data_IF_922495719859
#
_entry.id   IF_922495719859
#
_cell.length_a   1.000
_cell.length_b   1.000
_cell.length_c   1.000
_cell.angle_alpha   90.00
_cell.angle_beta   90.00
_cell.angle_gamma   90.00
#
_symmetry.space_group_name_H-M   'P 1'
#
loop_
_entity.id
_entity.type
_entity.pdbx_description
1 polymer ?
#
# COMPACT_ATOMS: atom_id res chain seq x y z
N UNK A 1 1.80 -30.18 0.21
CA UNK A 1 0.65 -29.87 -1.37
C UNK A 1 1.06 -29.22 -2.37
N UNK A 2 1.29 -29.38 -3.13
CA UNK A 2 1.91 -28.73 -4.38
C UNK A 2 0.62 -27.45 -4.43
N UNK A 3 -0.49 -27.86 -4.47
CA UNK A 3 -1.87 -26.80 -4.79
C UNK A 3 -1.86 -25.57 -3.84
N UNK A 4 -1.07 -25.70 -2.40
CA UNK A 4 -1.30 -24.82 -1.72
C UNK A 4 0.31 -23.99 -1.82
N UNK A 5 0.65 -24.12 -2.52
CA UNK A 5 2.05 -23.07 -3.14
C UNK A 5 1.17 -22.30 -3.95
N UNK A 6 0.96 -22.06 -4.99
CA UNK A 6 -0.23 -21.74 -6.01
C UNK A 6 -0.86 -20.92 -5.71
N UNK A 7 -1.94 -21.90 -4.18
CA UNK A 7 -2.87 -21.12 -3.78
C UNK A 7 -2.61 -19.92 -3.31
N UNK A 8 -1.53 -20.09 -2.24
CA UNK A 8 -0.33 -18.99 -1.21
C UNK A 8 0.02 -18.07 -2.01
N UNK A 9 0.06 -18.15 -3.12
CA UNK A 9 0.68 -17.12 -4.41
C UNK A 9 -0.46 -16.57 -4.75
N UNK A 10 -1.65 -17.01 -4.59
CA UNK A 10 -2.95 -16.30 -5.76
C UNK A 10 -3.43 -15.58 -4.46
N UNK A 11 -3.36 -16.41 -3.37
CA UNK A 11 -3.70 -15.43 -2.02
C UNK A 11 -3.63 -14.33 -1.17
N UNK A 12 -2.00 -14.03 -2.20
CA UNK A 12 -0.93 -12.95 -1.59
C UNK A 12 -1.30 -12.08 -2.61
N UNK A 13 -1.64 -12.36 -3.41
CA UNK A 13 -2.19 -11.35 -4.77
C UNK A 13 -3.23 -10.82 -4.30
N UNK A 14 -4.33 -11.29 -4.35
CA UNK A 14 -6.14 -11.38 -3.54
C UNK A 14 -5.79 -10.70 -2.67
N UNK A 15 -4.95 -10.71 -1.36
CA UNK A 15 -4.92 -9.94 -0.36
C UNK A 15 -4.08 -8.63 -0.18
N UNK A 16 -3.28 -8.59 -1.00
CA UNK A 16 -2.72 -7.17 -1.47
C UNK A 16 -3.57 -5.99 -2.66
N UNK A 17 -4.57 -6.75 -3.38
CA UNK A 17 -5.42 -6.21 -4.02
C UNK A 17 -6.50 -5.52 -2.83
N UNK A 18 -7.25 -6.63 -2.58
CA UNK A 18 -8.24 -6.24 -1.09
C UNK A 18 -7.46 -4.90 0.01
N UNK A 19 -6.23 -5.07 0.35
CA UNK A 19 -5.54 -3.79 1.03
C UNK A 19 -5.80 -2.92 0.20
N UNK A 20 -5.08 -2.86 -0.94
CA UNK A 20 -5.35 -1.34 -1.72
C UNK A 20 -6.35 -0.98 -1.79
N UNK A 21 -7.56 -2.18 -2.16
CA UNK A 21 -8.76 -1.34 -2.01
C UNK A 21 -9.23 -0.44 -0.65
N UNK A 22 -8.97 -1.11 0.43
CA UNK A 22 -9.16 -0.53 1.70
C UNK A 22 -8.24 0.34 1.56
N UNK A 23 -7.12 0.51 1.35
CA UNK A 23 -6.45 1.85 1.82
C UNK A 23 -7.05 3.29 0.86
N UNK A 24 -7.41 2.76 -0.37
CA UNK A 24 -7.86 3.66 -1.26
C UNK A 24 -9.27 4.41 -0.73
N UNK A 25 -9.78 2.82 0.04
CA UNK A 25 -11.39 3.98 0.77
C UNK A 25 -10.41 4.76 1.72
N UNK A 26 -9.89 4.70 2.56
CA UNK A 26 -8.75 5.43 3.19
C UNK A 26 -8.37 6.46 3.17
N UNK A 27 -8.08 6.21 1.55
CA UNK A 27 -7.50 7.79 0.97
C UNK A 27 -8.33 8.79 0.75
N UNK A 28 -10.00 8.18 0.11
CA UNK A 28 -10.61 8.94 -0.11
C UNK A 28 -11.73 9.61 1.09
N UNK A 29 -11.50 9.12 2.09
CA UNK A 29 -12.36 9.17 3.52
C UNK A 29 -11.43 10.39 3.71
N UNK A 30 -9.82 10.16 4.10
CA UNK A 30 -9.01 11.42 4.40
C UNK A 30 -9.29 12.42 3.75
N UNK A 31 -9.48 12.74 2.08
CA UNK A 31 -10.02 13.53 1.63
C UNK A 31 -10.84 14.25 1.83
N UNK A 32 -11.80 13.42 2.24
CA UNK A 32 -13.57 14.07 2.62
C UNK A 32 -13.48 14.95 3.41
N UNK A 33 -12.43 14.09 4.56
CA UNK A 33 -12.31 15.04 5.89
C UNK A 33 -11.01 16.49 5.82
N UNK A 34 -10.63 16.19 4.70
CA UNK A 34 -9.91 17.63 4.27
C UNK A 34 -8.51 17.21 5.09
N UNK A 35 -8.27 15.94 6.00
CA UNK A 35 -7.15 15.89 6.12
C UNK A 35 -5.90 14.98 5.23
N UNK A 36 -4.87 16.47 4.65
CA UNK A 36 -4.09 16.18 3.72
C UNK A 36 -2.99 15.76 3.86
N UNK A 37 -2.44 15.80 5.13
CA UNK A 37 -1.20 14.58 5.36
C UNK A 37 -1.34 13.26 5.39
N UNK A 38 -3.01 12.78 6.36
CA UNK A 38 -3.61 11.17 6.13
C UNK A 38 -3.86 11.10 4.66
N UNK A 39 -3.74 11.79 3.90
CA UNK A 39 -4.69 11.45 2.50
C UNK A 39 -3.22 11.03 2.21
N UNK A 40 -2.40 11.69 2.27
CA UNK A 40 -0.82 11.58 1.15
C UNK A 40 -0.35 10.12 1.57
N UNK A 41 -0.42 9.83 3.59
CA UNK A 41 -0.08 8.91 3.46
C UNK A 41 -0.81 7.47 3.12
N UNK A 42 -2.26 6.94 2.99
CA UNK A 42 -2.71 6.63 2.41
C UNK A 42 -2.88 6.23 1.07
N UNK A 43 -2.75 7.77 0.22
CA UNK A 43 -2.45 7.65 -0.98
C UNK A 43 -1.27 6.66 -1.29
N UNK A 44 0.02 7.02 -0.15
CA UNK A 44 1.62 6.15 -0.70
C UNK A 44 0.87 4.81 -0.66
N UNK A 45 0.20 4.36 0.30
CA UNK A 45 -0.20 2.93 0.75
C UNK A 45 -0.55 2.04 -0.36
N UNK A 46 -1.95 2.89 -1.09
CA UNK A 46 -2.63 2.44 -2.17
C UNK A 46 -1.64 2.32 -3.39
N UNK A 47 -0.27 3.15 -3.83
CA UNK A 47 0.29 2.80 -4.56
C UNK A 47 1.35 1.46 -4.36
N UNK A 48 1.72 1.68 -3.19
CA UNK A 48 2.58 0.27 -2.36
C UNK A 48 1.75 -0.74 -2.56
N UNK A 49 0.48 -1.08 -2.57
CA UNK A 49 -0.10 -2.06 -2.66
C UNK A 49 -0.51 -2.38 -4.10
N UNK A 50 -0.65 -1.86 -4.84
CA UNK A 50 -1.12 -1.42 -6.06
C UNK A 50 0.11 -2.29 -7.19
N UNK A 51 1.53 -1.08 -6.88
CA UNK A 51 2.57 -2.27 -7.33
C UNK A 51 2.92 -3.07 -6.63
N UNK A 52 3.39 -3.85 -5.76
CA UNK A 52 2.77 -4.96 -5.20
C UNK A 52 1.90 -6.24 -5.56
N UNK A 53 1.02 -6.08 -5.68
CA UNK A 53 0.12 -6.72 -6.20
C UNK A 53 -0.07 -6.85 -7.71
N UNK A 54 0.25 -6.07 -8.52
CA UNK A 54 0.36 -6.13 -9.77
C UNK A 54 1.89 -6.95 -10.17
N UNK A 55 3.20 -6.82 -8.88
CA UNK A 55 3.85 -8.20 -9.90
C UNK A 55 4.95 -6.97 -9.98
N UNK A 56 4.70 -5.78 -10.24
CA UNK A 56 5.79 -4.96 -10.71
C UNK A 56 7.38 -5.14 -10.10
N UNK A 57 6.89 -4.95 -8.83
CA UNK A 57 8.20 -5.11 -7.60
C UNK A 57 9.12 -5.83 -8.39
N UNK A 58 8.44 -7.13 -8.67
CA UNK A 58 9.23 -8.42 -9.08
C UNK A 58 10.04 -8.44 -10.65
N UNK A 59 9.78 -7.01 -11.24
CA UNK A 59 9.91 -7.08 -12.47
C UNK A 59 10.85 -6.08 -12.62
N UNK A 60 11.03 -5.16 -11.74
CA UNK A 60 12.04 -4.31 -11.61
C UNK A 60 12.93 -3.79 -10.12
N UNK A 61 14.22 -3.69 -10.26
CA UNK A 61 14.24 -3.20 -8.76
C UNK A 61 14.09 -2.04 -8.86
N UNK A 62 14.13 -0.70 -9.35
CA UNK A 62 14.02 0.27 -9.64
C UNK A 62 12.38 0.68 -8.84
N UNK A 63 11.56 -0.17 -9.34
CA UNK A 63 9.70 -0.38 -8.53
C UNK A 63 10.62 -0.69 -7.61
N UNK A 64 10.59 -2.05 -6.87
CA UNK A 64 10.70 -2.52 -6.04
C UNK A 64 11.10 -1.69 -5.03
N UNK A 65 12.42 -0.47 -5.23
CA UNK A 65 12.93 0.40 -4.00
C UNK A 65 12.06 1.31 -4.06
N UNK A 66 11.14 1.94 -5.24
CA UNK A 66 10.30 3.05 -5.21
C UNK A 66 8.66 2.54 -4.24
N UNK A 67 8.61 1.42 -4.49
CA UNK A 67 7.45 0.81 -3.50
C UNK A 67 7.67 1.19 -2.01
N UNK A 68 9.09 0.55 -1.80
CA UNK A 68 9.50 0.41 -0.41
C UNK A 68 9.98 1.50 0.40
N UNK A 69 10.19 2.80 -0.62
CA UNK A 69 10.24 4.29 -0.16
C UNK A 69 9.03 5.02 0.11
N UNK A 70 8.02 4.66 -0.82
CA UNK A 70 6.68 5.12 -0.65
C UNK A 70 5.64 4.52 0.34
N UNK A 71 6.55 3.01 0.95
CA UNK A 71 6.26 2.57 2.33
C UNK A 71 6.53 3.14 3.75
N UNK A 72 7.52 3.41 3.46
CA UNK A 72 8.70 4.29 4.63
C UNK A 72 8.08 5.56 4.67
N UNK A 73 7.75 6.38 3.47
CA UNK A 73 7.38 7.66 3.81
C UNK A 73 5.70 7.55 4.23
N UNK A 74 5.09 7.17 3.99
CA UNK A 74 3.55 6.93 4.42
C UNK A 74 3.34 6.77 5.41
N UNK A 75 4.49 5.78 6.03
CA UNK A 75 4.91 5.18 7.48
C UNK A 75 4.80 6.17 8.42
N UNK A 76 5.84 6.77 7.95
CA UNK A 76 6.49 8.57 8.70
C UNK A 76 5.49 9.44 8.94
N UNK A 77 4.60 9.77 7.36
CA UNK A 77 4.01 10.64 8.09
C UNK A 77 2.78 10.19 8.87
N UNK A 78 2.05 8.72 8.56
CA UNK A 78 1.20 8.41 9.85
C UNK A 78 1.82 8.55 11.36
N UNK A 79 2.62 8.19 11.30
CA UNK A 79 3.63 8.05 12.90
C UNK A 79 3.34 9.49 12.80
N UNK A 80 4.16 10.79 12.62
CA UNK A 80 4.08 11.93 12.48
C UNK A 80 2.88 12.86 12.91
N UNK A 81 1.50 12.05 12.38
CA UNK A 81 0.33 12.81 12.14
C UNK A 81 -0.33 11.97 13.84
N UNK A 82 -0.30 11.05 14.07
CA UNK A 82 -0.47 10.14 15.40
C UNK A 82 0.38 10.75 16.19
N UNK A 83 1.44 11.04 16.56
CA UNK A 83 2.23 11.71 17.86
C UNK A 83 1.95 13.19 17.69
N UNK A 84 1.98 14.12 16.36
CA UNK A 84 1.23 15.09 16.37
C UNK A 84 -0.19 15.82 17.14
N UNK A 85 -1.35 14.48 17.32
CA UNK A 85 -2.17 14.64 18.26
C UNK A 85 -2.01 14.26 19.44
#
# INVERSE_FOLDING_TARGET
MGRSRGTGSQSFRLFMWIATALWLVGAIAAVIDRDTLNAVAWFGFTAFGALTASGSTERSRGLAYLSIALLIIAMAILVGVFLAD
#
